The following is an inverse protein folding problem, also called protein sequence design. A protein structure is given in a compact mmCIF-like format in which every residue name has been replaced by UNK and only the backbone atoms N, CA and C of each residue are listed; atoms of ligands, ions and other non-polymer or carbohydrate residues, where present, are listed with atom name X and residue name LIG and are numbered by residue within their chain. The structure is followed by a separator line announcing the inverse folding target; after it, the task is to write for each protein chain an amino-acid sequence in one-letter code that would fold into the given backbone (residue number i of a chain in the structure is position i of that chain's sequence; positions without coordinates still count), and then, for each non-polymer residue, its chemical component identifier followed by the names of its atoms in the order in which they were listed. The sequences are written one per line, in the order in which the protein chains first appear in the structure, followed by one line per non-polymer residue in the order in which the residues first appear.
data_IF_093497268923
#
_entry.id   IF_093497268923
#
_cell.length_a   1.000
_cell.length_b   1.000
_cell.length_c   1.000
_cell.angle_alpha   90.00
_cell.angle_beta   90.00
_cell.angle_gamma   90.00
#
_symmetry.space_group_name_H-M   'P 1'
#
loop_
_entity.id
_entity.type
_entity.pdbx_description
1 polymer ?
#
# COMPACT_ATOMS: atom_id res chain seq x y z
N UNK A 1 13.65 -6.65 15.52
CA UNK A 1 14.60 -5.97 14.29
C UNK A 1 14.33 -4.78 13.97
N UNK A 2 15.07 -3.81 13.90
CA UNK A 2 14.75 -2.46 14.02
C UNK A 2 15.17 -2.33 11.82
N UNK A 3 14.23 -3.16 11.09
CA UNK A 3 14.18 -3.04 9.88
C UNK A 3 13.75 -1.69 9.32
N UNK A 4 14.57 -1.34 8.03
CA UNK A 4 14.19 0.22 7.72
C UNK A 4 13.84 -0.51 6.56
N UNK A 5 12.12 0.07 6.61
CA UNK A 5 11.61 -0.91 5.29
C UNK A 5 11.11 0.30 4.29
N UNK A 6 11.63 1.57 4.87
CA UNK A 6 11.78 2.78 3.83
C UNK A 6 13.15 3.46 3.20
N UNK A 7 14.30 2.90 2.97
CA UNK A 7 15.67 3.54 2.76
C UNK A 7 15.44 4.22 2.19
N UNK A 8 16.52 5.36 2.76
CA UNK A 8 16.41 6.75 1.38
C UNK A 8 16.35 6.18 0.18
N UNK A 9 15.62 7.17 -0.62
CA UNK A 9 15.09 7.30 -1.69
C UNK A 9 14.31 6.43 -2.36
N UNK A 10 13.51 5.51 -1.50
CA UNK A 10 12.40 4.70 -1.57
C UNK A 10 11.60 5.34 -1.94
N UNK A 11 11.05 6.62 -1.49
CA UNK A 11 9.69 7.42 -1.69
C UNK A 11 10.08 8.02 -2.99
N UNK A 12 10.96 8.34 -4.04
CA UNK A 12 11.48 8.83 -5.33
C UNK A 12 10.89 7.79 -6.28
N UNK A 13 11.52 6.29 -5.74
CA UNK A 13 11.33 5.49 -6.50
C UNK A 13 9.99 5.30 -6.69
N UNK A 14 9.07 4.57 -5.56
CA UNK A 14 7.72 4.96 -5.85
C UNK A 14 7.29 5.95 -5.92
N UNK A 15 7.59 7.18 -5.95
CA UNK A 15 7.20 8.31 -6.91
C UNK A 15 7.00 7.83 -8.43
N UNK A 16 8.12 7.22 -8.80
CA UNK A 16 8.35 7.38 -10.34
C UNK A 16 7.57 6.04 -10.83
N UNK A 17 7.25 5.19 -10.21
CA UNK A 17 6.96 3.98 -10.88
C UNK A 17 5.25 4.26 -10.82
N UNK A 18 4.65 4.77 -9.38
CA UNK A 18 3.56 5.23 -9.48
C UNK A 18 3.24 6.19 -10.65
N UNK A 19 3.68 7.35 -10.54
CA UNK A 19 3.06 8.54 -12.00
C UNK A 19 3.24 7.90 -13.54
N UNK A 20 4.78 6.80 -13.68
CA UNK A 20 4.36 6.29 -14.80
C UNK A 20 3.49 4.85 -15.16
N UNK A 21 2.96 3.91 -14.26
CA UNK A 21 1.80 3.92 -14.32
C UNK A 21 0.51 4.27 -14.70
N UNK A 22 0.19 5.13 -14.02
CA UNK A 22 -1.10 6.05 -14.14
C UNK A 22 -0.83 6.69 -15.63
N UNK A 23 0.17 7.21 -16.22
CA UNK A 23 0.80 7.99 -17.33
C UNK A 23 0.19 6.69 -18.75
N UNK A 24 -0.30 5.60 -18.37
CA UNK A 24 -0.56 4.01 -19.14
C UNK A 24 -2.15 4.71 -19.04
N UNK A 25 -3.12 5.44 -18.32
CA UNK A 25 -4.14 5.43 -18.20
C UNK A 25 -4.94 6.30 -19.52
N UNK A 26 -5.30 5.95 -20.47
CA UNK A 26 -5.89 7.04 -21.79
C UNK A 26 -6.55 7.53 -21.76
N UNK A 27 -5.89 8.74 -20.76
CA UNK A 27 -6.96 9.71 -20.54
C UNK A 27 -6.99 11.17 -21.48
N UNK A 28 -7.51 11.35 -22.19
CA UNK A 28 -7.63 12.75 -23.08
C UNK A 28 -7.85 14.17 -22.15
N UNK A 29 -6.94 14.91 -22.67
CA UNK A 29 -7.19 16.24 -21.74
C UNK A 29 -9.08 16.31 -21.56
N UNK A 30 -9.71 16.14 -22.37
CA UNK A 30 -11.30 16.33 -22.34
C UNK A 30 -11.87 15.44 -21.39
N UNK A 31 -10.97 14.67 -21.13
CA UNK A 31 -11.45 13.45 -20.25
C UNK A 31 -10.99 13.56 -18.49
N UNK A 32 -10.34 14.44 -18.42
CA UNK A 32 -9.28 14.87 -17.52
C UNK A 32 -10.23 15.53 -16.17
N UNK A 33 -11.61 16.17 -16.79
CA UNK A 33 -12.39 16.64 -15.90
C UNK A 33 -13.40 15.13 -15.34
N UNK A 34 -13.69 14.67 -16.27
CA UNK A 34 -14.50 12.84 -15.58
C UNK A 34 -13.75 12.15 -14.45
N UNK A 35 -12.26 12.56 -14.32
CA UNK A 35 -11.54 11.82 -13.33
C UNK A 35 -11.44 12.52 -12.05
N UNK A 36 -11.08 11.72 -10.94
CA UNK A 36 -10.86 12.24 -9.67
C UNK A 36 -9.35 13.13 -10.08
N UNK A 37 -9.19 14.70 -9.56
CA UNK A 37 -8.03 15.73 -9.46
C UNK A 37 -6.68 15.10 -9.26
N UNK A 38 -6.51 13.55 -7.93
CA UNK A 38 -5.44 12.91 -8.42
C UNK A 38 -5.02 12.28 -8.96
N UNK A 39 -5.62 11.02 -9.91
CA UNK A 39 -6.00 10.89 -10.96
C UNK A 39 -5.41 11.77 -11.92
N UNK A 40 -6.00 12.78 -12.36
CA UNK A 40 -5.34 13.72 -13.68
C UNK A 40 -4.21 14.44 -13.52
N UNK A 41 -3.91 14.36 -12.24
CA UNK A 41 -2.37 14.96 -11.76
C UNK A 41 -1.65 13.96 -11.70
N UNK A 42 -1.41 12.46 -11.52
CA UNK A 42 -0.85 11.46 -11.34
C UNK A 42 -0.80 11.10 -12.92
N UNK A 43 -1.65 11.14 -13.86
CA UNK A 43 -1.26 10.70 -15.39
C UNK A 43 -0.41 12.11 -15.95
N UNK A 44 -0.89 13.21 -15.82
CA UNK A 44 0.03 14.11 -15.91
C UNK A 44 1.54 14.52 -15.78
N UNK A 45 1.77 14.59 -14.31
CA UNK A 45 3.00 14.35 -14.15
C UNK A 45 3.63 12.92 -14.50
N UNK A 46 3.06 11.88 -14.67
CA UNK A 46 3.31 10.23 -15.32
C UNK A 46 4.28 10.63 -16.78
N UNK A 47 3.41 11.74 -17.19
CA UNK A 47 3.73 11.78 -18.99
C UNK A 47 4.37 12.85 -18.94
N UNK A 48 5.38 13.73 -17.86
CA UNK A 48 6.47 14.26 -18.01
C UNK A 48 7.28 13.62 -17.95
N UNK A 49 7.64 12.63 -16.77
CA UNK A 49 8.85 11.67 -16.66
C UNK A 49 9.67 11.35 -17.93
N UNK A 50 11.20 11.53 -17.77
CA UNK A 50 12.05 11.32 -18.98
C UNK A 50 12.57 9.49 -18.95
N UNK A 51 12.45 9.23 -19.84
CA UNK A 51 13.47 7.98 -19.92
C UNK A 51 14.35 7.18 -18.85
N UNK A 52 15.39 8.27 -18.96
CA UNK A 52 16.36 8.43 -17.88
C UNK A 52 15.88 8.22 -16.30
N UNK A 53 14.63 8.88 -15.87
CA UNK A 53 14.18 8.78 -14.71
C UNK A 53 13.51 7.33 -14.41
N UNK A 54 12.65 7.30 -15.87
CA UNK A 54 11.84 5.78 -15.54
C UNK A 54 13.50 4.60 -15.48
N UNK A 55 14.25 4.63 -16.10
CA UNK A 55 15.14 3.45 -16.17
C UNK A 55 15.77 3.72 -14.68
N UNK A 56 15.98 4.70 -14.03
CA UNK A 56 16.55 5.06 -12.45
C UNK A 56 15.65 4.33 -11.88
N UNK A 57 14.49 4.62 -12.10
CA UNK A 57 12.89 4.24 -11.08
C UNK A 57 12.97 2.56 -11.24
N UNK A 58 13.19 2.56 -12.12
CA UNK A 58 13.23 0.78 -12.52
C UNK A 58 14.42 -0.33 -11.70
N UNK A 59 15.53 0.68 -11.85
CA UNK A 59 16.71 0.03 -11.35
C UNK A 59 16.63 0.18 -9.94
N UNK A 60 16.56 0.88 -9.42
CA UNK A 60 15.94 1.58 -7.54
C UNK A 60 15.16 0.38 -6.93
N UNK A 61 14.22 0.42 -8.11
CA UNK A 61 12.83 -0.80 -7.36
C UNK A 61 13.31 -1.90 -7.40
N UNK A 62 14.47 -3.23 -8.52
CA UNK A 62 14.93 -4.17 -8.50
C UNK A 62 16.14 -4.33 -7.62
N UNK A 63 16.59 -3.54 -7.05
CA UNK A 63 17.51 -3.11 -5.98
C UNK A 63 16.90 -3.13 -4.53
N UNK A 64 15.92 -2.48 -4.49
CA UNK A 64 14.91 -2.44 -3.60
C UNK A 64 14.33 -4.22 -3.15
N UNK A 65 13.82 -4.38 -4.17
CA UNK A 65 12.79 -5.99 -4.57
C UNK A 65 14.12 -7.05 -4.01
N UNK A 66 14.85 -6.90 -4.41
CA UNK A 66 16.34 -8.13 -3.70
C UNK A 66 16.45 -8.03 -2.96
N UNK A 67 17.23 -6.99 -1.71
CA UNK A 67 17.32 -6.52 -0.89
C UNK A 67 16.03 -6.99 0.14
N UNK A 68 14.78 -6.39 -0.11
CA UNK A 68 13.99 -7.04 0.95
C UNK A 68 13.37 -8.44 0.91
N UNK A 69 13.52 -9.47 -0.54
CA UNK A 69 13.87 -10.59 -0.39
C UNK A 69 14.59 -10.73 0.58
N UNK A 70 15.50 -10.53 0.58
CA UNK A 70 16.82 -10.99 1.39
C UNK A 70 16.86 -10.97 2.80
N UNK A 71 15.89 -10.12 3.19
CA UNK A 71 15.77 -9.31 4.29
C UNK A 71 14.56 -10.08 5.33
N UNK A 72 13.59 -10.44 4.88
CA UNK A 72 12.59 -11.71 5.01
C UNK A 72 12.84 -12.81 4.90
N UNK A 73 14.10 -13.09 4.55
CA UNK A 73 13.89 -14.50 3.84
C UNK A 73 14.25 -15.43 5.00
N UNK A 74 14.84 -14.83 6.45
CA UNK A 74 15.35 -14.87 7.71
C UNK A 74 13.92 -15.51 8.51
N UNK A 75 12.89 -15.42 8.33
CA UNK A 75 11.55 -15.11 9.29
C UNK A 75 9.99 -16.28 7.51
N UNK A 76 9.58 -16.55 8.67
CA UNK A 76 8.23 -17.48 7.84
C UNK A 76 7.12 -16.36 7.77
N UNK A 77 6.85 -15.24 8.74
CA UNK A 77 6.35 -14.19 8.34
C UNK A 77 6.63 -13.12 8.96
N UNK A 78 6.33 -11.86 8.22
CA UNK A 78 6.87 -10.41 9.10
C UNK A 78 5.29 -9.87 9.36
N UNK A 79 5.36 -9.53 10.30
CA UNK A 79 3.60 -8.77 11.05
C UNK A 79 3.65 -7.21 10.83
N UNK A 80 3.35 -6.58 10.34
CA UNK A 80 2.66 -5.34 10.57
C UNK A 80 1.76 -4.75 10.91
N UNK A 81 1.04 -3.54 10.78
CA UNK A 81 0.28 -2.38 11.14
C UNK A 81 -0.34 -2.76 9.72
N UNK A 82 -1.43 -2.93 9.71
CA UNK A 82 -2.02 -2.86 8.10
C UNK A 82 -2.09 -1.61 7.71
N UNK A 83 -2.66 -0.17 8.59
CA UNK A 83 -2.79 0.81 8.70
C UNK A 83 -1.83 2.24 9.12
N UNK A 84 -1.42 3.05 9.86
CA UNK A 84 -0.80 3.43 10.34
C UNK A 84 -1.80 4.62 11.25
N UNK A 85 -3.07 4.87 10.76
CA UNK A 85 -4.04 5.34 11.17
C UNK A 85 -5.29 5.00 11.40
N UNK A 86 -6.19 5.21 12.42
CA UNK A 86 -7.70 4.96 12.16
C UNK A 86 -8.38 5.23 11.16
N UNK A 87 -9.79 4.56 10.24
CA UNK A 87 -10.45 4.93 9.41
C UNK A 87 -10.66 6.89 9.03
N UNK A 88 -10.49 7.47 7.83
CA UNK A 88 -10.35 9.04 8.22
C UNK A 88 -12.01 9.31 7.72
N UNK A 89 -12.74 10.18 8.09
CA UNK A 89 -13.81 10.68 8.16
C UNK A 89 -13.55 10.74 6.17
N UNK A 90 -15.27 10.71 6.06
CA UNK A 90 -15.95 11.35 4.60
C UNK A 90 -15.31 12.44 4.05
N UNK A 91 -15.00 12.87 2.72
CA UNK A 91 -14.37 13.89 2.55
C UNK A 91 -13.15 14.36 3.33
N UNK A 92 -12.28 13.68 4.22
CA UNK A 92 -10.83 14.27 4.79
C UNK A 92 -10.04 14.71 3.56
N UNK A 93 -10.33 14.43 2.17
CA UNK A 93 -9.00 14.64 1.19
C UNK A 93 -9.70 15.79 0.53
N UNK A 94 -10.72 16.41 1.23
CA UNK A 94 -11.93 17.30 -0.05
C UNK A 94 -11.00 18.58 0.12
N UNK A 95 -10.62 19.58 -0.88
CA UNK A 95 -9.49 21.21 -1.09
C UNK A 95 -8.77 20.60 -0.68
N UNK A 96 -7.97 19.70 -0.58
CA UNK A 96 -6.59 19.57 -0.60
C UNK A 96 -5.89 19.37 -2.26
N UNK A 97 -4.97 20.12 -2.31
CA UNK A 97 -4.25 19.56 -3.51
C UNK A 97 -3.93 18.18 -4.11
N UNK A 98 -3.72 17.92 -5.21
CA UNK A 98 -3.25 16.48 -5.47
C UNK A 98 -2.30 15.66 -5.38
N UNK A 99 -1.10 16.59 -5.07
CA UNK A 99 0.04 16.20 -4.32
C UNK A 99 -0.27 16.23 -2.86
N UNK A 100 -0.90 16.90 -1.93
CA UNK A 100 -1.22 17.03 -0.40
C UNK A 100 -1.97 15.39 -0.41
N UNK A 101 -2.87 15.24 -0.81
CA UNK A 101 -4.40 14.17 -0.79
C UNK A 101 -3.39 12.82 -1.47
N UNK A 102 -1.98 12.90 -2.14
CA UNK A 102 -1.06 11.98 -2.19
C UNK A 102 -0.12 11.50 -1.41
N UNK A 103 0.36 12.59 -0.74
CA UNK A 103 1.26 12.33 0.37
C UNK A 103 0.55 12.46 1.76
N UNK A 104 -0.87 12.49 1.76
CA UNK A 104 -1.67 11.59 3.27
C UNK A 104 -2.68 10.87 3.03
N UNK A 105 -2.30 10.41 1.47
CA UNK A 105 -2.71 8.34 1.35
C UNK A 105 -1.76 7.95 1.35
N UNK A 106 -0.38 8.48 1.40
CA UNK A 106 0.88 7.69 2.18
C UNK A 106 1.23 7.43 3.18
N UNK A 107 1.00 8.39 4.12
CA UNK A 107 0.57 8.68 5.53
C UNK A 107 -0.37 7.70 6.34
N UNK A 108 -1.01 7.54 5.14
CA UNK A 108 -2.11 6.85 6.14
C UNK A 108 -2.16 4.98 5.52
N UNK A 109 -1.41 4.82 4.49
CA UNK A 109 -1.02 3.34 3.99
C UNK A 109 0.56 2.71 4.42
N UNK A 110 1.07 2.99 4.61
CA UNK A 110 2.78 3.49 4.43
C UNK A 110 2.98 1.90 4.60
N UNK A 111 2.72 1.03 4.91
CA UNK A 111 2.86 -0.79 4.96
C UNK A 111 2.72 -1.50 4.30
N UNK A 112 2.04 -1.03 2.93
CA UNK A 112 1.68 -2.06 1.72
C UNK A 112 2.54 -1.68 0.44
N UNK A 113 2.70 -0.60 0.57
CA UNK A 113 3.81 -0.10 -0.86
C UNK A 113 5.28 -0.70 -0.87
N UNK A 114 6.07 -1.06 -0.11
CA UNK A 114 6.98 -1.73 -0.10
C UNK A 114 6.94 -3.45 -0.52
N UNK A 115 5.43 -3.73 0.14
CA UNK A 115 5.44 -5.58 -0.27
C UNK A 115 5.28 -5.73 -1.37
N UNK A 116 4.41 -4.43 -2.33
CA UNK A 116 3.79 -4.35 -3.50
C UNK A 116 5.33 -4.42 -4.79
N UNK A 117 6.19 -3.22 -4.08
CA UNK A 117 7.11 -2.77 -4.97
C UNK A 117 8.04 -4.29 -5.07
N UNK A 118 8.36 -4.65 -3.55
CA UNK A 118 9.31 -6.16 -3.51
C UNK A 118 8.18 -7.15 -4.21
N UNK A 119 7.03 -7.57 -4.92
CA UNK A 119 6.27 -8.41 -5.25
C UNK A 119 6.44 -9.70 -3.99
N UNK A 120 5.99 -9.27 -2.88
CA UNK A 120 5.51 -10.33 -1.78
C UNK A 120 4.65 -10.34 -1.49
N UNK A 121 4.00 -11.53 -1.18
CA UNK A 121 2.79 -12.20 -0.83
C UNK A 121 2.45 -11.64 0.78
N UNK A 122 1.17 -10.94 0.79
CA UNK A 122 0.67 -10.38 1.98
C UNK A 122 -0.74 -10.88 2.07
N UNK A 123 -1.06 -10.78 3.33
CA UNK A 123 -2.57 -10.78 3.72
C UNK A 123 -2.78 -9.91 4.90
N UNK A 124 -4.08 -9.38 4.81
CA UNK A 124 -4.54 -8.59 6.02
C UNK A 124 -5.55 -9.04 6.81
N UNK A 125 -5.67 -8.81 7.91
CA UNK A 125 -6.37 -9.68 8.95
C UNK A 125 -7.44 -8.64 9.94
N UNK A 126 -8.52 -8.31 10.10
CA UNK A 126 -8.50 -7.73 11.35
C UNK A 126 -8.61 -8.53 12.52
N UNK A 127 -8.07 -7.73 13.97
CA UNK A 127 -7.65 -8.52 15.04
C UNK A 127 -8.75 -8.41 16.13
N UNK A 128 -8.82 -6.96 15.97
CA UNK A 128 -9.85 -6.50 17.15
C UNK A 128 -10.83 -4.97 16.40
N UNK A 129 -11.47 -4.22 17.38
CA UNK A 129 -11.66 -3.33 17.22
C UNK A 129 -11.13 -1.87 17.88
N UNK A 130 -11.50 -0.84 17.43
CA UNK A 130 -11.29 0.23 18.49
C UNK A 130 -12.32 0.58 19.44
N UNK A 131 -11.99 1.58 19.69
CA UNK A 131 -13.20 2.43 21.11
C UNK A 131 -14.60 2.94 20.05
N UNK A 132 -14.57 3.23 18.96
CA UNK A 132 -15.60 3.55 17.58
C UNK A 132 -16.11 2.35 17.13
N UNK A 133 -15.77 0.98 17.49
CA UNK A 133 -15.72 0.09 16.48
C UNK A 133 -15.15 -0.25 15.22
N UNK A 134 -14.15 0.32 14.64
CA UNK A 134 -13.58 0.41 13.74
C UNK A 134 -12.63 -1.03 13.56
N UNK A 135 -12.75 -1.69 12.53
CA UNK A 135 -11.74 -2.56 12.63
C UNK A 135 -10.56 -2.84 12.36
N UNK A 136 -9.73 -2.54 13.50
CA UNK A 136 -7.93 -2.80 13.57
C UNK A 136 -7.33 -3.89 13.29
N UNK A 137 -6.46 -3.67 12.04
CA UNK A 137 -6.18 -4.69 11.21
C UNK A 137 -4.55 -5.07 10.90
N UNK A 138 -3.94 -6.34 10.92
CA UNK A 138 -2.74 -6.40 10.83
C UNK A 138 -2.38 -7.19 9.74
N UNK A 139 -1.12 -6.83 9.35
CA UNK A 139 -0.70 -7.51 8.10
C UNK A 139 0.07 -8.50 8.10
N UNK A 140 0.10 -9.36 7.31
CA UNK A 140 1.53 -10.69 7.08
C UNK A 140 2.17 -10.64 5.91
N UNK A 141 3.36 -10.51 6.08
CA UNK A 141 4.30 -10.27 4.75
C UNK A 141 4.71 -11.72 4.66
N UNK A 142 4.55 -12.55 3.72
CA UNK A 142 5.69 -13.84 3.72
C UNK A 142 6.46 -13.95 2.74
N UNK A 143 7.57 -14.73 2.20
CA UNK A 143 8.52 -15.02 1.23
C UNK A 143 7.84 -14.95 -0.02
N UNK A 144 8.52 -14.97 -0.78
CA UNK A 144 7.71 -14.96 -2.42
C UNK A 144 7.60 -16.66 -2.20
N UNK A 145 6.50 -16.80 -2.78
CA UNK A 145 5.71 -18.63 -2.81
C UNK A 145 5.42 -18.24 -1.30
N UNK A 146 5.36 -17.74 -0.31
CA UNK A 146 4.89 -18.61 1.27
C UNK A 146 3.42 -18.07 1.24
N UNK A 147 2.68 -17.72 0.26
CA UNK A 147 0.96 -17.70 -0.05
C UNK A 147 0.16 -18.94 1.37
N UNK A 148 0.72 -19.74 1.52
CA UNK A 148 0.09 -21.08 2.09
C UNK A 148 0.23 -21.28 3.36
N UNK A 149 1.72 -20.80 3.62
CA UNK A 149 1.94 -20.06 5.11
C UNK A 149 1.34 -18.72 6.19
N UNK A 150 0.95 -17.66 4.89
CA UNK A 150 -0.04 -17.17 5.27
C UNK A 150 -1.18 -17.52 5.70
N UNK A 151 -1.81 -17.90 4.71
CA UNK A 151 -3.30 -18.51 5.03
C UNK A 151 -3.43 -19.26 6.29
N UNK A 152 -2.46 -20.33 6.65
CA UNK A 152 -2.18 -20.90 7.66
C UNK A 152 -2.24 -20.39 9.30
N UNK A 153 -0.98 -19.47 8.95
CA UNK A 153 -1.17 -17.97 10.47
C UNK A 153 -2.67 -17.49 10.54
N UNK A 154 -2.78 -16.83 9.14
CA UNK A 154 -4.36 -15.97 9.21
C UNK A 154 -5.15 -17.09 9.89
N UNK A 155 -5.83 -18.43 9.65
CA UNK A 155 -6.25 -18.99 9.84
C UNK A 155 -6.20 -19.36 11.87
N UNK A 156 -5.21 -19.13 11.91
CA UNK A 156 -4.66 -19.39 13.53
C UNK A 156 -5.05 -18.47 13.99
N UNK A 157 -4.74 -16.81 13.84
CA UNK A 157 -5.47 -15.69 14.17
C UNK A 157 -6.57 -15.65 14.52
N UNK A 158 -7.29 -15.43 12.90
CA UNK A 158 -8.71 -15.93 13.54
C UNK A 158 -9.67 -17.05 14.09
N UNK A 159 -9.27 -18.00 14.44
CA UNK A 159 -9.49 -18.98 15.25
C UNK A 159 -9.06 -18.39 16.57
N UNK A 160 -8.18 -18.06 17.17
CA UNK A 160 -8.03 -17.57 18.35
C UNK A 160 -8.45 -16.17 19.05
N UNK A 161 -9.23 -15.51 17.78
CA UNK A 161 -9.69 -14.24 17.76
C UNK A 161 -10.93 -14.37 17.97
N UNK A 162 -11.39 -15.33 17.42
CA UNK A 162 -13.27 -15.68 17.27
C UNK A 162 -13.68 -14.71 16.19
N UNK A 163 -15.32 -14.59 15.99
CA UNK A 163 -16.08 -13.91 15.32
C UNK A 163 -15.47 -12.23 15.74
N UNK A 164 -15.58 -11.34 14.89
CA UNK A 164 -15.39 -9.67 15.16
C UNK A 164 -17.29 -9.50 14.25
N UNK A 165 -17.78 -8.15 15.61
CA UNK A 165 -19.18 -8.35 15.02
C UNK A 165 -19.42 -7.15 13.51
N UNK A 166 -20.47 -7.43 13.08
CA UNK A 166 -20.47 -7.67 11.40
C UNK A 166 -21.27 -6.16 11.35
N UNK A 167 -20.63 -5.11 10.32
CA UNK A 167 -21.36 -4.21 10.34
C UNK A 167 -22.96 -4.32 10.15
N UNK A 168 -23.65 -2.91 10.87
CA UNK A 168 -25.03 -2.88 11.18
C UNK A 168 -25.90 -3.65 9.81
N UNK A 169 -25.84 -2.92 8.90
CA UNK A 169 -26.62 -2.68 7.52
C UNK A 169 -26.33 -4.43 7.03
N UNK A 170 -25.55 -5.37 7.40
CA UNK A 170 -25.90 -7.16 6.88
C UNK A 170 -26.34 -7.65 7.70
N UNK A 171 -27.17 -7.21 8.64
CA UNK A 171 -28.02 -8.16 9.51
C UNK A 171 -29.32 -7.21 9.30
N UNK A 172 -29.59 -6.95 8.29
CA UNK A 172 -31.05 -5.82 7.89
C UNK A 172 -31.59 -6.98 6.61
#
# INVERSE_FOLDING_TARGET
TDADWHPSGYAELFHVLWRASAARIPLSDADAELVEPLTAWLVQEGRRLSALELLGGLAAARAFERRTIADFSAFDAVLTPALAQPPQPIGSYAGHSPERTFAMQVEYAPYSSFVNVAGLPAVTIPVTTDAEGHPVSVQLVGRPGGEATLLEVAAQLEARRGPLPHPPAWDA
#
